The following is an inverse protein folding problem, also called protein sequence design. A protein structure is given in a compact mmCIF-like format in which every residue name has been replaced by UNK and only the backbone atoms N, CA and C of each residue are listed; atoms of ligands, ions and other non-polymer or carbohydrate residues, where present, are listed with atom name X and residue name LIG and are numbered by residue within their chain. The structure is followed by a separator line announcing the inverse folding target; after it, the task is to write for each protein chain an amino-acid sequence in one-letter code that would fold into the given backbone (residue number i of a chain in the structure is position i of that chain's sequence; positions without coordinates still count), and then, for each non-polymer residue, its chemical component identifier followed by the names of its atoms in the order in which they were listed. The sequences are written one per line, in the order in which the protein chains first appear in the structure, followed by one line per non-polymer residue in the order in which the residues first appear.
data_IF_201476869815
#
_entry.id   IF_201476869815
#
_cell.length_a   1.000
_cell.length_b   1.000
_cell.length_c   1.000
_cell.angle_alpha   90.00
_cell.angle_beta   90.00
_cell.angle_gamma   90.00
#
_symmetry.space_group_name_H-M   'P 1'
#
loop_
_entity.id
_entity.type
_entity.pdbx_description
1 polymer ?
#
# COMPACT_ATOMS: atom_id res chain seq x y z
N UNK A 1 -9.67 -4.39 0.99
CA UNK A 1 -11.00 -4.82 0.02
C UNK A 1 -11.59 -3.40 -0.39
N UNK A 2 -11.88 -3.24 -1.41
CA UNK A 2 -12.90 -2.38 -2.33
C UNK A 2 -14.27 -2.78 -2.47
N UNK A 3 -15.29 -2.43 -2.23
CA UNK A 3 -17.23 -2.25 -2.20
C UNK A 3 -17.23 -1.81 -4.02
N UNK A 4 -17.52 -2.76 -5.07
CA UNK A 4 -17.85 -2.48 -6.60
C UNK A 4 -19.28 -2.97 -6.84
N UNK A 5 -19.71 -2.12 -7.73
CA UNK A 5 -21.23 -2.73 -8.15
C UNK A 5 -20.85 -3.43 -9.47
N UNK A 6 -21.49 -4.82 -9.50
CA UNK A 6 -21.59 -4.93 -11.41
C UNK A 6 -22.63 -4.59 -12.04
N UNK A 7 -23.00 -4.69 -13.35
CA UNK A 7 -23.97 -4.21 -13.79
C UNK A 7 -25.18 -4.71 -13.48
N UNK A 8 -25.26 -6.02 -13.21
CA UNK A 8 -26.47 -6.97 -12.58
C UNK A 8 -26.61 -6.67 -11.43
N UNK A 9 -26.45 -5.44 -11.09
CA UNK A 9 -26.70 -5.28 -9.26
C UNK A 9 -26.13 -5.50 -8.33
N UNK A 10 -25.35 -6.92 -7.93
CA UNK A 10 -24.54 -7.51 -7.65
C UNK A 10 -23.11 -6.98 -6.93
N UNK A 11 -22.75 -7.06 -5.57
CA UNK A 11 -22.06 -6.87 -5.14
C UNK A 11 -20.77 -7.23 -5.15
N UNK A 12 -19.56 -6.69 -5.36
CA UNK A 12 -18.28 -7.54 -5.45
C UNK A 12 -17.69 -6.68 -4.41
N UNK A 13 -16.57 -7.51 -4.04
CA UNK A 13 -15.34 -6.96 -2.98
C UNK A 13 -14.19 -7.30 -4.04
N UNK A 14 -13.37 -6.39 -4.34
CA UNK A 14 -12.46 -6.46 -5.04
C UNK A 14 -10.67 -5.84 -4.09
N UNK A 15 -9.51 -7.13 -4.44
CA UNK A 15 -8.26 -6.39 -3.79
C UNK A 15 -7.74 -5.70 -4.95
N UNK A 16 -7.88 -4.36 -4.60
CA UNK A 16 -6.88 -2.95 -5.43
C UNK A 16 -6.09 -2.97 -5.81
N UNK A 17 -4.93 -4.37 -4.89
CA UNK A 17 -3.91 -4.35 -5.06
C UNK A 17 -3.31 -5.61 -6.66
N UNK A 18 -4.54 -6.39 -6.81
CA UNK A 18 -4.78 -7.05 -7.94
C UNK A 18 -5.33 -6.51 -8.97
N UNK A 19 -6.03 -5.33 -9.21
CA UNK A 19 -6.00 -4.57 -10.36
C UNK A 19 -5.20 -4.45 -11.30
N UNK A 20 -4.75 -4.99 -12.65
CA UNK A 20 -3.98 -4.52 -13.58
C UNK A 20 -4.00 -3.52 -14.49
N UNK A 21 -5.67 -3.32 -14.88
CA UNK A 21 -6.20 -2.70 -15.62
C UNK A 21 -7.47 -2.24 -15.99
N UNK A 22 -7.23 -0.45 -15.58
CA UNK A 22 -9.30 -0.25 -15.28
C UNK A 22 -9.54 0.61 -16.82
N UNK A 23 -10.36 0.13 -17.54
CA UNK A 23 -10.77 0.94 -19.15
C UNK A 23 -12.23 1.31 -18.94
N UNK A 24 -12.34 2.17 -19.69
CA UNK A 24 -14.05 3.18 -19.24
C UNK A 24 -14.59 3.00 -20.90
N UNK A 25 -15.03 2.26 -21.14
CA UNK A 25 -15.78 2.04 -22.93
C UNK A 25 -17.20 1.66 -22.34
N UNK A 26 -17.90 2.34 -22.89
CA UNK A 26 -18.70 3.46 -22.34
C UNK A 26 -18.88 2.95 -20.61
N UNK A 27 -18.93 1.26 -20.53
CA UNK A 27 -18.97 1.13 -19.15
C UNK A 27 -17.39 1.18 -18.33
N UNK A 28 -17.50 0.45 -16.98
CA UNK A 28 -15.93 0.35 -16.56
C UNK A 28 -15.84 -0.75 -16.57
N UNK A 29 -14.49 -1.35 -17.47
CA UNK A 29 -13.89 -2.81 -17.24
C UNK A 29 -12.47 -2.91 -16.33
N UNK A 30 -12.60 -3.65 -15.37
CA UNK A 30 -11.71 -4.22 -14.73
C UNK A 30 -11.24 -5.54 -15.39
N UNK A 31 -10.13 -5.30 -15.51
CA UNK A 31 -9.26 -6.30 -15.26
C UNK A 31 -7.99 -6.75 -14.23
N UNK A 32 -8.02 -7.87 -13.66
CA UNK A 32 -7.36 -8.23 -12.28
C UNK A 32 -6.23 -9.93 -12.93
N UNK A 33 -5.06 -9.86 -11.98
CA UNK A 33 -4.24 -10.27 -12.39
C UNK A 33 -3.94 -11.91 -12.72
N UNK A 34 -5.64 -12.12 -12.07
CA UNK A 34 -5.54 -13.43 -12.51
C UNK A 34 -6.56 -13.80 -13.99
N UNK A 35 -6.97 -12.63 -14.75
CA UNK A 35 -7.41 -12.94 -16.41
C UNK A 35 -8.37 -12.74 -15.63
N UNK A 36 -8.79 -12.55 -14.97
CA UNK A 36 -10.84 -12.69 -14.77
C UNK A 36 -11.19 -10.70 -15.18
N UNK A 37 -12.20 -10.31 -15.91
CA UNK A 37 -12.63 -9.51 -15.92
C UNK A 37 -14.53 -8.87 -15.53
N UNK A 38 -14.26 -7.63 -14.82
CA UNK A 38 -15.47 -7.42 -14.23
C UNK A 38 -15.98 -6.15 -14.99
N UNK A 39 -17.17 -6.03 -15.32
CA UNK A 39 -18.08 -4.76 -15.66
C UNK A 39 -18.56 -4.20 -14.18
N UNK A 40 -18.43 -2.76 -13.96
CA UNK A 40 -18.71 -2.45 -12.84
C UNK A 40 -19.35 -0.90 -13.04
N UNK A 41 -20.08 -0.37 -12.21
CA UNK A 41 -20.78 0.93 -12.67
C UNK A 41 -20.51 1.92 -12.41
N UNK A 42 -19.32 1.69 -11.53
CA UNK A 42 -18.23 3.14 -10.89
C UNK A 42 -17.73 3.80 -11.97
N UNK A 43 -17.46 5.06 -12.00
CA UNK A 43 -16.55 5.43 -13.16
C UNK A 43 -14.71 5.24 -12.58
N UNK A 44 -13.74 4.76 -13.76
CA UNK A 44 -12.28 4.69 -13.37
C UNK A 44 -11.84 6.17 -12.26
N UNK A 45 -12.26 7.43 -12.09
CA UNK A 45 -12.28 7.99 -11.17
C UNK A 45 -12.46 8.01 -9.47
N UNK A 46 -13.75 7.69 -10.08
CA UNK A 46 -14.18 7.01 -8.67
C UNK A 46 -13.60 5.68 -7.88
N UNK A 47 -13.00 4.71 -8.49
CA UNK A 47 -12.00 3.48 -8.34
C UNK A 47 -10.80 3.75 -7.87
N UNK A 48 -10.21 4.82 -8.39
CA UNK A 48 -8.75 4.95 -8.49
C UNK A 48 -8.91 5.73 -7.28
N UNK A 49 -9.69 6.96 -6.31
CA UNK A 49 -10.39 7.52 -5.00
C UNK A 49 -10.59 6.54 -4.02
N UNK A 50 -11.00 5.18 -4.35
CA UNK A 50 -11.41 4.56 -3.26
C UNK A 50 -10.12 3.45 -2.90
N UNK A 51 -9.24 3.74 -4.08
CA UNK A 51 -7.87 2.76 -3.94
C UNK A 51 -7.13 3.64 -2.96
N UNK A 52 -6.79 4.79 -3.32
CA UNK A 52 -6.24 5.73 -2.84
C UNK A 52 -6.98 5.81 -0.94
N UNK A 53 -7.88 5.95 -0.94
CA UNK A 53 -8.46 5.91 0.55
C UNK A 53 -8.06 4.58 1.05
N UNK A 54 -8.75 3.67 0.44
CA UNK A 54 -8.19 2.55 1.54
C UNK A 54 -6.57 2.08 1.61
N UNK A 55 -5.51 2.77 0.74
CA UNK A 55 -4.35 2.69 0.81
C UNK A 55 -3.92 3.40 2.30
N UNK A 56 -4.05 5.17 1.66
CA UNK A 56 -4.42 6.05 3.27
C UNK A 56 -4.24 5.24 4.34
N UNK A 57 -5.60 4.58 4.33
CA UNK A 57 -6.40 3.74 5.73
C UNK A 57 -5.31 2.98 5.96
N UNK A 58 -5.01 1.75 5.67
CA UNK A 58 -3.60 1.06 5.57
C UNK A 58 -2.63 1.32 6.40
N UNK A 59 -2.04 2.61 5.48
CA UNK A 59 -0.79 3.49 6.19
C UNK A 59 -1.28 4.21 7.41
N UNK A 60 -2.21 4.69 7.74
CA UNK A 60 -2.29 4.98 8.94
C UNK A 60 -2.81 4.43 10.12
N UNK A 61 -2.94 3.01 9.66
CA UNK A 61 -3.30 2.23 10.79
C UNK A 61 -1.84 1.50 10.98
N UNK A 62 -1.36 0.96 10.06
CA UNK A 62 0.27 0.75 10.89
C UNK A 62 1.13 1.98 10.96
N UNK A 63 1.09 3.15 10.54
CA UNK A 63 2.10 4.25 11.02
C UNK A 63 1.38 4.31 13.22
N UNK A 64 0.00 3.66 12.95
CA UNK A 64 -0.27 4.10 14.91
C UNK A 64 0.33 3.21 15.92
N UNK A 65 1.11 2.54 15.43
CA UNK A 65 2.57 1.67 16.30
C UNK A 65 2.81 2.85 17.38
N UNK A 66 3.43 2.56 18.26
CA UNK A 66 3.82 3.15 19.25
C UNK A 66 5.50 3.27 19.00
N UNK A 67 5.68 4.37 19.02
CA UNK A 67 6.94 4.74 18.53
C UNK A 67 7.78 3.82 19.56
N UNK A 68 8.92 2.77 18.89
CA UNK A 68 9.47 1.96 19.42
C UNK A 68 10.57 3.15 20.72
N UNK A 69 10.62 3.16 22.14
CA UNK A 69 11.46 4.35 22.53
C UNK A 69 13.40 4.01 22.61
N UNK A 70 13.15 2.39 22.16
CA UNK A 70 14.77 2.39 22.05
C UNK A 70 15.37 2.82 20.61
N UNK A 71 14.60 3.07 19.51
CA UNK A 71 14.57 3.62 18.52
C UNK A 71 15.10 5.07 18.43
N UNK A 72 14.55 5.82 19.24
CA UNK A 72 15.17 7.31 19.69
C UNK A 72 16.18 7.59 20.63
N UNK A 73 17.29 6.80 20.81
CA UNK A 73 18.39 6.46 21.45
C UNK A 73 19.82 6.85 20.78
N UNK A 74 19.09 7.71 19.48
CA UNK A 74 20.36 8.57 18.70
C UNK A 74 20.11 9.86 18.07
N UNK A 75 20.15 10.61 19.17
CA UNK A 75 20.89 12.02 18.19
C UNK A 75 21.66 13.01 19.18
N UNK A 76 22.24 12.52 20.64
CA UNK A 76 22.61 13.44 21.30
C UNK A 76 24.54 12.60 21.18
N UNK A 77 25.65 13.18 21.09
CA UNK A 77 26.93 12.68 21.95
C UNK A 77 27.29 11.13 21.22
N UNK A 78 29.00 11.53 20.36
CA UNK A 78 29.96 10.89 20.41
C UNK A 78 29.80 9.46 19.36
N UNK A 79 29.82 9.13 18.42
CA UNK A 79 30.65 8.46 17.55
C UNK A 79 31.82 8.78 17.61
N UNK A 80 32.89 8.51 18.87
CA UNK A 80 34.43 8.22 18.52
C UNK A 80 34.75 6.87 17.65
N UNK A 81 35.36 7.06 16.63
CA UNK A 81 35.80 5.70 15.93
C UNK A 81 37.07 5.36 16.94
N UNK A 82 37.19 4.16 17.79
CA UNK A 82 38.14 3.23 18.52
C UNK A 82 38.23 2.13 17.93
N UNK A 83 38.21 1.97 16.55
CA UNK A 83 38.90 0.80 16.39
C UNK A 83 40.47 1.29 16.17
N UNK A 84 41.35 1.20 17.45
CA UNK A 84 42.38 0.75 17.02
C UNK A 84 42.43 -0.97 16.72
N UNK A 85 43.35 -0.99 15.72
CA UNK A 85 43.41 -2.22 15.29
C UNK A 85 44.68 -2.55 16.34
N UNK A 86 44.80 -3.55 17.14
CA UNK A 86 46.14 -3.81 17.63
C UNK A 86 47.00 -4.57 16.51
N UNK A 87 47.48 -4.19 15.98
CA UNK A 87 48.77 -4.23 15.28
C UNK A 87 50.19 -3.91 16.28
N UNK A 88 50.81 -5.05 17.39
CA UNK A 88 51.99 -5.45 17.91
C UNK A 88 52.01 -6.84 18.19
N UNK A 89 53.14 -7.76 17.36
CA UNK A 89 54.01 -8.00 16.90
C UNK A 89 55.40 -7.45 18.52
N UNK A 90 55.28 -8.33 19.38
CA UNK A 90 56.70 -8.34 19.38
C UNK A 90 56.80 -9.79 20.66
#
# INVERSE_FOLDING_TARGET
MIKLTRLDGSELHVNPDLIETIEETPDTHITLSNGNRYLVLEKSCAIVDMIVAYNARIMRRAASGTPKKYLFKRRRSAYRLCCSIDNRTN
#
